data_IF_042659926025
#
_entry.id   IF_042659926025
#
_cell.length_a   1.000
_cell.length_b   1.000
_cell.length_c   1.000
_cell.angle_alpha   90.00
_cell.angle_beta   90.00
_cell.angle_gamma   90.00
#
_symmetry.space_group_name_H-M   'P 1'
#
loop_
_entity.id
_entity.type
_entity.pdbx_description
1 polymer ?
#
# COMPACT_ATOMS: atom_id res chain seq x y z
N UNK A 1 4.58 46.74 54.85
CA UNK A 1 4.47 45.12 54.82
C UNK A 1 2.87 44.92 54.70
N UNK A 2 2.95 44.30 53.66
CA UNK A 2 1.23 43.55 53.04
C UNK A 2 0.39 43.37 54.19
N UNK A 3 -0.48 43.97 54.24
CA UNK A 3 -1.72 43.22 55.48
C UNK A 3 -2.33 41.88 54.89
N UNK A 4 -2.31 41.01 56.44
CA UNK A 4 -2.59 39.87 56.40
C UNK A 4 -4.29 39.42 55.36
N UNK A 5 -5.01 40.76 55.17
CA UNK A 5 -5.80 40.75 53.88
C UNK A 5 -5.74 40.99 52.40
N UNK A 6 -4.66 41.60 52.21
CA UNK A 6 -3.46 41.73 51.28
C UNK A 6 -3.31 40.34 50.80
N UNK A 7 -3.06 39.44 51.46
CA UNK A 7 -2.28 38.17 51.01
C UNK A 7 -3.19 37.01 50.59
N UNK A 8 -4.58 37.51 51.56
CA UNK A 8 -5.82 36.53 51.52
C UNK A 8 -6.42 36.94 49.79
N UNK A 9 -6.55 37.71 49.93
CA UNK A 9 -7.40 38.80 48.85
C UNK A 9 -5.90 37.97 46.95
N UNK A 10 -4.95 37.95 47.52
CA UNK A 10 -3.67 37.74 46.43
C UNK A 10 -4.15 36.13 46.42
N UNK A 11 -4.42 35.33 47.30
CA UNK A 11 -4.02 34.10 47.33
C UNK A 11 -5.65 33.44 46.46
N UNK A 12 -6.63 34.02 47.05
CA UNK A 12 -7.81 33.93 46.09
C UNK A 12 -7.84 34.19 44.90
N UNK A 13 -6.94 35.44 44.27
CA UNK A 13 -7.27 35.79 43.17
C UNK A 13 -6.18 34.83 41.99
N UNK A 14 -5.23 34.86 42.74
CA UNK A 14 -4.10 33.47 42.24
C UNK A 14 -5.53 32.08 41.74
N UNK A 15 -6.26 31.41 42.45
CA UNK A 15 -6.86 30.44 42.57
C UNK A 15 -8.09 30.68 41.33
N UNK A 16 -8.39 31.81 41.40
CA UNK A 16 -9.60 32.07 40.51
C UNK A 16 -8.83 32.39 39.15
N UNK A 17 -7.74 32.47 38.82
CA UNK A 17 -7.09 32.74 37.93
C UNK A 17 -6.87 31.33 37.19
N UNK A 18 -6.26 30.68 38.55
CA UNK A 18 -5.75 29.22 38.18
C UNK A 18 -6.75 28.26 37.70
N UNK A 19 -7.93 28.31 38.09
CA UNK A 19 -9.55 27.41 38.15
C UNK A 19 -10.30 28.19 36.33
N UNK A 20 -9.69 29.33 35.84
CA UNK A 20 -10.07 30.05 34.61
C UNK A 20 -9.13 29.69 33.50
N UNK A 21 -7.81 29.22 33.76
CA UNK A 21 -6.96 28.55 32.87
C UNK A 21 -7.54 26.75 32.91
N UNK A 22 -7.80 26.45 33.58
CA UNK A 22 -7.63 24.78 33.91
C UNK A 22 -9.23 25.04 32.98
N UNK A 23 -10.40 25.42 33.10
CA UNK A 23 -11.58 25.82 32.43
C UNK A 23 -11.38 25.87 30.71
N UNK A 24 -10.24 26.98 30.87
CA UNK A 24 -9.97 27.09 29.04
C UNK A 24 -9.35 25.53 28.33
N UNK A 25 -8.86 25.48 29.13
CA UNK A 25 -7.47 24.05 28.56
C UNK A 25 -8.90 22.69 28.81
N UNK A 26 -9.76 22.65 29.34
CA UNK A 26 -10.69 22.12 29.35
C UNK A 26 -11.70 22.01 27.99
N UNK A 27 -12.12 23.27 27.69
CA UNK A 27 -12.67 23.94 26.45
C UNK A 27 -11.96 23.51 25.02
N UNK A 28 -10.39 23.72 25.16
CA UNK A 28 -9.63 23.81 24.03
C UNK A 28 -9.89 21.93 23.90
N UNK A 29 -9.48 21.36 24.90
CA UNK A 29 -9.62 19.45 24.53
C UNK A 29 -11.03 19.07 23.97
N UNK A 30 -12.26 20.04 24.92
CA UNK A 30 -13.36 19.28 24.28
C UNK A 30 -13.21 19.61 22.68
N UNK A 31 -12.96 20.31 22.23
CA UNK A 31 -13.44 21.24 20.67
C UNK A 31 -12.52 20.46 20.14
N UNK A 32 -11.22 20.11 20.72
CA UNK A 32 -10.17 18.96 19.62
C UNK A 32 -10.91 17.82 19.34
N UNK A 33 -11.40 17.08 20.40
CA UNK A 33 -12.10 16.06 20.65
C UNK A 33 -13.37 15.82 19.24
N UNK A 34 -13.84 16.99 19.71
CA UNK A 34 -15.33 17.60 18.72
C UNK A 34 -15.07 17.62 17.48
N UNK A 35 -13.96 18.22 17.15
CA UNK A 35 -13.09 17.83 15.39
C UNK A 35 -12.39 17.06 14.95
N UNK A 36 -12.31 16.15 16.14
CA UNK A 36 -11.04 14.69 15.57
C UNK A 36 -12.77 13.74 15.41
N UNK A 37 -13.59 13.83 16.12
CA UNK A 37 -14.60 13.22 16.15
C UNK A 37 -15.69 13.07 14.50
N UNK A 38 -15.84 14.54 14.08
CA UNK A 38 -16.11 15.01 13.19
C UNK A 38 -15.55 14.23 11.38
N UNK A 39 -14.43 13.91 11.91
CA UNK A 39 -13.12 14.09 10.99
C UNK A 39 -12.84 12.45 10.44
N UNK A 40 -12.74 11.62 12.07
CA UNK A 40 -13.18 10.30 11.70
C UNK A 40 -14.90 9.97 11.12
N UNK A 41 -16.06 10.49 11.51
CA UNK A 41 -17.20 10.37 10.52
C UNK A 41 -17.04 10.42 9.37
N UNK A 42 -16.62 11.76 8.92
CA UNK A 42 -16.05 12.12 7.53
C UNK A 42 -15.24 10.98 6.56
N UNK A 43 -13.93 10.20 7.45
CA UNK A 43 -13.22 9.22 6.75
C UNK A 43 -13.70 7.72 6.70
N UNK A 44 -14.58 7.82 7.51
CA UNK A 44 -15.42 6.54 7.58
C UNK A 44 -16.70 6.34 6.45
N UNK A 45 -17.17 8.16 6.25
CA UNK A 45 -17.86 8.14 5.07
C UNK A 45 -17.48 7.95 3.64
N UNK A 46 -16.23 8.59 3.31
CA UNK A 46 -14.85 8.42 2.24
C UNK A 46 -14.88 6.52 2.15
N UNK A 47 -14.98 6.03 3.37
CA UNK A 47 -14.59 4.25 3.21
C UNK A 47 -15.43 3.55 2.59
N UNK A 48 -16.71 3.87 3.30
CA UNK A 48 -18.46 3.62 3.07
C UNK A 48 -18.45 3.86 1.33
N UNK A 49 -18.12 5.03 0.73
CA UNK A 49 -18.74 5.15 -0.53
C UNK A 49 -17.39 4.59 -1.62
N UNK A 50 -16.15 4.61 -1.13
CA UNK A 50 -15.62 4.06 -2.21
C UNK A 50 -15.63 2.38 -1.71
N UNK A 51 -16.18 1.60 -0.98
CA UNK A 51 -17.02 0.34 -0.92
C UNK A 51 -17.84 0.34 -1.75
N UNK A 52 -18.86 1.14 -1.82
CA UNK A 52 -20.10 1.81 -2.74
C UNK A 52 -19.95 2.04 -3.86
N UNK A 53 -18.77 2.58 -4.60
CA UNK A 53 -18.66 2.67 -5.51
C UNK A 53 -17.64 1.29 -6.44
N UNK A 54 -17.01 0.80 -6.03
CA UNK A 54 -16.09 -0.62 -5.96
C UNK A 54 -17.33 -1.47 -6.08
N UNK A 55 -18.70 -1.41 -5.51
CA UNK A 55 -19.86 -2.47 -5.24
C UNK A 55 -20.49 -1.73 -6.94
N UNK A 56 -20.81 -0.66 -7.29
CA UNK A 56 -21.72 -0.44 -7.84
C UNK A 56 -21.01 0.05 -9.14
N UNK A 57 -19.79 -0.32 -9.58
CA UNK A 57 -19.08 -0.05 -10.99
C UNK A 57 -18.87 -1.55 -11.16
N UNK A 58 -19.13 -2.68 -10.89
CA UNK A 58 -18.76 -3.95 -11.21
C UNK A 58 -17.81 -4.36 -10.43
N UNK A 59 -17.20 -3.65 -9.45
CA UNK A 59 -15.39 -3.32 -8.92
C UNK A 59 -14.78 -4.85 -9.28
N UNK A 60 -13.87 -4.90 -9.11
CA UNK A 60 -12.95 -5.86 -9.34
C UNK A 60 -12.84 -6.89 -9.04
N UNK A 61 -13.92 -7.77 -9.94
CA UNK A 61 -14.14 -9.32 -8.90
C UNK A 61 -12.70 -9.77 -8.57
N UNK A 62 -12.58 -10.22 -7.32
CA UNK A 62 -11.46 -11.16 -6.68
C UNK A 62 -11.13 -12.03 -8.12
N UNK A 63 -10.08 -11.77 -8.40
CA UNK A 63 -9.50 -13.32 -9.66
C UNK A 63 -9.28 -14.13 -9.20
N UNK A 64 -9.36 -14.49 -7.45
CA UNK A 64 -8.71 -15.64 -6.73
C UNK A 64 -10.63 -16.73 -6.82
N UNK A 65 -11.19 -16.22 -6.32
CA UNK A 65 -12.37 -16.90 -5.45
C UNK A 65 -13.62 -15.80 -6.94
N UNK A 66 -13.66 -15.53 -7.54
CA UNK A 66 -14.56 -14.45 -8.42
C UNK A 66 -15.84 -13.65 -7.88
N UNK A 67 -15.24 -13.43 -6.56
CA UNK A 67 -16.34 -12.90 -5.30
C UNK A 67 -15.89 -11.33 -5.45
N UNK A 68 -17.19 -10.48 -4.79
CA UNK A 68 -17.42 -9.08 -5.03
C UNK A 68 -15.77 -8.16 -3.91
N UNK A 69 -14.81 -8.98 -3.91
CA UNK A 69 -13.94 -8.07 -3.32
C UNK A 69 -12.63 -7.80 -3.82
N UNK A 70 -11.59 -6.76 -3.22
CA UNK A 70 -10.54 -6.77 -4.05
C UNK A 70 -9.31 -7.67 -3.83
N UNK A 71 -8.71 -8.08 -4.62
CA UNK A 71 -7.84 -9.66 -4.31
C UNK A 71 -7.36 -9.75 -3.14
N UNK A 72 -6.38 -8.76 -2.27
CA UNK A 72 -5.73 -7.93 -1.23
C UNK A 72 -6.39 -8.95 -0.35
N UNK A 73 -7.87 -8.09 0.03
CA UNK A 73 -8.63 -9.11 1.34
C UNK A 73 -9.13 -10.16 0.60
N UNK A 74 -8.42 -11.20 0.03
CA UNK A 74 -9.47 -12.67 -0.18
C UNK A 74 -9.19 -13.63 0.94
N UNK A 75 -9.88 -13.95 1.55
CA UNK A 75 -10.22 -14.72 3.08
C UNK A 75 -10.10 -16.58 2.45
N UNK A 76 -11.07 -16.45 1.04
CA UNK A 76 -10.36 -17.97 0.34
C UNK A 76 -8.89 -18.00 0.17
N UNK A 77 -8.12 -17.40 -0.01
CA UNK A 77 -7.52 -18.25 -0.66
C UNK A 77 -6.19 -17.22 0.16
N UNK A 78 -6.30 -17.28 1.34
CA UNK A 78 -5.55 -16.61 2.38
C UNK A 78 -3.55 -16.12 2.38
N UNK A 79 -3.17 -17.12 2.17
CA UNK A 79 -1.28 -17.19 1.70
C UNK A 79 -1.08 -17.26 -0.05
N UNK A 80 -0.06 -16.81 0.00
CA UNK A 80 0.89 -16.79 -1.15
C UNK A 80 1.00 -17.86 -2.23
N UNK A 81 0.65 -19.09 -1.68
CA UNK A 81 0.76 -20.05 -2.31
C UNK A 81 -0.66 -20.46 -2.72
N UNK A 82 -1.37 -20.91 -1.80
CA UNK A 82 -2.91 -21.20 -2.06
C UNK A 82 -3.46 -19.89 -3.44
N UNK A 83 -3.07 -19.06 -2.93
CA UNK A 83 -3.46 -17.53 -4.44
C UNK A 83 -2.49 -18.05 -5.80
N UNK A 84 -0.94 -18.55 -5.51
CA UNK A 84 -0.77 -18.51 -6.73
C UNK A 84 -1.40 -20.10 -7.57
N UNK A 85 -1.51 -20.80 -6.96
CA UNK A 85 -2.43 -21.96 -7.22
C UNK A 85 -3.95 -21.70 -7.74
N UNK A 86 -4.53 -21.10 -7.09
CA UNK A 86 -5.43 -20.45 -7.46
C UNK A 86 -5.79 -19.97 -9.07
N UNK A 87 -4.53 -18.79 -9.34
CA UNK A 87 -4.01 -18.36 -10.54
C UNK A 87 -3.74 -19.72 -11.96
N UNK A 88 -3.02 -20.41 -11.21
CA UNK A 88 -2.24 -21.69 -12.06
C UNK A 88 -3.80 -22.23 -12.50
N UNK A 89 -4.83 -22.90 -11.39
CA UNK A 89 -6.07 -23.64 -11.69
C UNK A 89 -6.56 -22.96 -12.79
N UNK A 90 -6.85 -21.04 -13.04
CA UNK A 90 -7.47 -20.74 -13.96
C UNK A 90 -6.58 -20.43 -14.98
N UNK A 91 -5.71 -21.10 -14.96
CA UNK A 91 -4.86 -20.53 -16.40
C UNK A 91 -3.92 -18.90 -16.67
N UNK A 92 -4.20 -18.81 -15.68
CA UNK A 92 -3.90 -16.92 -15.41
C UNK A 92 -2.58 -17.27 -14.95
N UNK A 93 -1.44 -16.12 -16.07
CA UNK A 93 -0.28 -16.25 -15.37
C UNK A 93 0.06 -15.03 -13.91
N UNK A 94 1.07 -15.66 -13.61
CA UNK A 94 1.27 -14.88 -11.75
C UNK A 94 1.94 -13.96 -12.48
N UNK A 95 2.85 -13.54 -13.32
CA UNK A 95 3.55 -12.54 -13.75
C UNK A 95 2.42 -11.31 -14.19
N UNK A 96 1.73 -11.81 -15.03
CA UNK A 96 0.76 -10.38 -15.63
C UNK A 96 -0.55 -10.68 -15.73
N UNK A 97 -1.29 -11.53 -15.19
CA UNK A 97 -2.70 -12.43 -14.56
C UNK A 97 -3.66 -12.47 -16.00
N UNK A 98 -2.82 -12.59 -17.43
CA UNK A 98 -3.45 -12.76 -18.51
C UNK A 98 -3.07 -14.16 -18.74
N UNK A 99 -3.97 -14.45 -19.73
CA UNK A 99 -4.99 -16.14 -19.91
C UNK A 99 -3.71 -16.54 -21.40
N UNK A 100 -4.18 -17.53 -21.62
CA UNK A 100 -4.03 -18.19 -22.93
C UNK A 100 -2.22 -17.85 -23.05
N UNK A 101 -0.99 -17.77 -22.16
CA UNK A 101 0.08 -17.65 -22.87
C UNK A 101 1.22 -18.63 -22.01
N UNK A 102 1.86 -18.95 -22.07
CA UNK A 102 3.60 -19.27 -21.62
C UNK A 102 3.99 -18.85 -20.32
N UNK A 103 4.96 -19.04 -19.48
CA UNK A 103 5.67 -18.48 -18.94
C UNK A 103 7.22 -18.52 -19.82
N UNK A 104 7.06 -17.50 -20.41
CA UNK A 104 8.47 -16.95 -21.45
C UNK A 104 8.30 -16.22 -22.49
N UNK A 105 6.88 -16.11 -22.79
CA UNK A 105 6.61 -15.33 -24.46
C UNK A 105 6.77 -14.31 -24.00
N UNK A 106 7.16 -13.52 -25.15
CA UNK A 106 7.28 -12.19 -25.43
C UNK A 106 6.69 -11.08 -24.69
N UNK A 107 5.30 -11.75 -25.00
CA UNK A 107 4.15 -10.57 -24.57
C UNK A 107 3.79 -10.25 -22.80
N UNK A 108 4.38 -11.79 -22.62
CA UNK A 108 4.84 -11.52 -20.74
C UNK A 108 6.02 -10.62 -20.43
N UNK A 109 6.86 -10.65 -20.96
CA UNK A 109 8.14 -9.82 -20.27
C UNK A 109 8.02 -8.94 -20.96
N UNK A 110 7.18 -7.99 -21.61
CA UNK A 110 6.52 -6.71 -21.77
C UNK A 110 5.65 -6.57 -20.81
N UNK A 111 4.87 -7.01 -20.05
CA UNK A 111 3.93 -6.89 -19.52
C UNK A 111 3.99 -7.38 -17.89
N UNK A 112 5.08 -8.16 -17.53
CA UNK A 112 5.46 -8.78 -16.43
C UNK A 112 5.60 -7.60 -15.27
N UNK A 113 4.84 -8.08 -13.85
CA UNK A 113 4.78 -6.88 -12.60
C UNK A 113 5.88 -7.64 -11.82
N UNK A 114 6.96 -6.38 -11.63
CA UNK A 114 7.95 -6.57 -10.57
C UNK A 114 7.12 -6.37 -9.20
N UNK A 115 7.05 -7.20 -8.03
CA UNK A 115 7.10 -7.16 -6.82
C UNK A 115 7.70 -6.19 -6.08
N UNK A 116 6.87 -4.79 -6.09
CA UNK A 116 8.03 -4.14 -4.97
C UNK A 116 8.38 -4.42 -3.68
N UNK A 117 7.48 -5.50 -3.05
CA UNK A 117 8.12 -6.21 -1.89
C UNK A 117 9.19 -6.88 -1.76
N UNK A 118 9.75 -8.22 -2.76
CA UNK A 118 10.60 -8.59 -3.18
C UNK A 118 11.08 -8.81 -4.35
N UNK A 119 10.68 -8.10 -5.41
CA UNK A 119 11.69 -7.50 -6.56
C UNK A 119 11.60 -8.35 -7.37
N UNK A 120 10.97 -10.02 -7.63
CA UNK A 120 10.11 -10.91 -7.88
C UNK A 120 9.36 -10.75 -9.25
N UNK A 121 9.48 -11.12 -10.35
CA UNK A 121 7.91 -10.83 -11.35
C UNK A 121 7.28 -11.90 -10.72
N UNK A 122 6.22 -11.69 -10.35
CA UNK A 122 4.81 -11.55 -9.86
C UNK A 122 3.68 -10.58 -9.58
N UNK A 123 2.96 -10.30 -9.55
CA UNK A 123 1.55 -9.95 -8.84
C UNK A 123 1.56 -9.42 -7.65
N UNK A 124 1.98 -8.65 -6.71
CA UNK A 124 2.15 -8.23 -5.48
C UNK A 124 1.02 -9.18 -4.46
N UNK A 125 0.23 -9.68 -4.85
CA UNK A 125 -1.21 -10.49 -4.27
C UNK A 125 -0.86 -11.74 -4.05
N UNK A 126 0.27 -12.10 -4.67
CA UNK A 126 0.64 -13.67 -4.83
C UNK A 126 2.45 -13.60 -3.72
N UNK A 127 2.64 -12.47 -3.61
CA UNK A 127 4.16 -12.65 -2.43
C UNK A 127 3.71 -13.09 -1.73
N UNK A 128 4.97 -13.95 -1.13
CA UNK A 128 5.34 -14.96 -0.51
C UNK A 128 5.62 -13.99 1.10
N UNK A 129 6.25 -13.11 1.00
CA UNK A 129 6.34 -12.39 2.28
C UNK A 129 4.96 -11.58 2.84
N UNK A 130 4.22 -11.06 1.44
CA UNK A 130 3.18 -10.59 2.26
C UNK A 130 1.73 -11.50 2.60
N UNK A 131 2.34 -12.65 1.84
CA UNK A 131 1.13 -13.55 2.56
C UNK A 131 1.70 -14.79 3.04
N UNK A 132 2.61 -14.90 4.05
CA UNK A 132 3.06 -15.89 4.26
C UNK A 132 2.23 -17.45 4.58
N UNK A 133 2.53 -18.41 4.12
CA UNK A 133 1.37 -19.82 5.02
C UNK A 133 1.69 -19.55 7.00
N UNK A 134 0.48 -19.93 7.24
CA UNK A 134 -0.01 -19.70 8.56
C UNK A 134 0.91 -19.78 9.51
N UNK A 135 1.23 -21.50 8.82
CA UNK A 135 2.51 -21.88 9.82
C UNK A 135 4.37 -21.47 9.72
N UNK A 136 4.44 -20.06 9.29
CA UNK A 136 5.93 -19.50 8.80
C UNK A 136 6.15 -18.82 9.69
N UNK A 137 6.85 -19.21 10.67
CA UNK A 137 7.51 -18.65 12.38
C UNK A 137 7.67 -17.42 11.96
N UNK A 138 7.44 -16.32 12.13
CA UNK A 138 8.01 -14.97 12.65
C UNK A 138 9.61 -14.96 12.45
N UNK A 139 10.26 -15.75 12.90
CA UNK A 139 11.94 -16.02 12.59
C UNK A 139 12.22 -16.09 11.31
N UNK A 140 11.11 -16.44 10.23
CA UNK A 140 12.08 -16.75 9.02
C UNK A 140 11.64 -15.82 7.79
N UNK A 141 10.27 -15.15 8.27
CA UNK A 141 9.82 -13.48 7.64
C UNK A 141 10.76 -12.63 8.03
N UNK A 142 11.37 -12.17 9.57
CA UNK A 142 12.25 -11.65 9.45
C UNK A 142 13.56 -11.48 8.74
N UNK A 143 14.16 -12.84 8.62
CA UNK A 143 15.47 -13.52 8.24
C UNK A 143 15.17 -12.99 6.38
N UNK A 144 14.04 -13.77 6.10
CA UNK A 144 13.63 -12.82 4.37
C UNK A 144 13.60 -11.48 4.13
N UNK A 145 13.09 -10.87 4.98
CA UNK A 145 13.01 -9.55 5.37
C UNK A 145 14.41 -8.97 4.84
N UNK A 146 15.33 -9.31 6.03
CA UNK A 146 16.94 -8.42 5.58
C UNK A 146 17.56 -9.46 4.59
N UNK A 147 17.16 -10.29 3.60
CA UNK A 147 17.87 -10.87 2.82
C UNK A 147 17.36 -10.04 1.55
N UNK A 148 15.97 -9.50 1.46
CA UNK A 148 15.91 -8.49 0.53
C UNK A 148 16.12 -7.17 0.56
N UNK A 149 16.61 -6.39 1.96
CA UNK A 149 17.11 -5.46 1.70
C UNK A 149 18.24 -5.25 1.79
N UNK A 150 19.26 -6.51 2.07
CA UNK A 150 20.82 -6.52 1.36
C UNK A 150 20.60 -6.92 0.14
N UNK A 151 19.95 -7.37 -0.26
CA UNK A 151 20.03 -7.57 -1.70
C UNK A 151 19.23 -6.23 -2.93
N UNK A 152 18.57 -5.36 -2.15
CA UNK A 152 18.51 -4.33 -2.61
C UNK A 152 19.63 -3.54 -2.46
N UNK A 153 19.64 -3.29 -1.62
CA UNK A 153 21.51 -2.50 -0.81
C UNK A 153 22.92 -2.80 -1.92
N UNK A 154 22.69 -4.00 -2.64
CA UNK A 154 23.72 -4.41 -3.50
C UNK A 154 23.54 -4.06 -4.69
N UNK A 155 22.12 -3.45 -5.52
CA UNK A 155 21.86 -3.14 -6.36
C UNK A 155 22.09 -1.80 -6.79
N UNK A 156 21.70 -1.18 -5.37
CA UNK A 156 21.96 0.19 -5.53
C UNK A 156 23.54 1.17 -5.22
N UNK A 157 24.46 -0.13 -4.84
CA UNK A 157 25.77 0.05 -4.63
C UNK A 157 26.40 -0.19 -6.31
N UNK A 158 25.94 -1.07 -7.20
CA UNK A 158 26.65 -1.34 -8.43
C UNK A 158 26.15 -0.75 -9.85
N UNK A 159 25.60 0.33 -9.48
CA UNK A 159 25.52 1.51 -10.64
C UNK A 159 25.94 3.11 -9.86
N UNK A 160 26.68 3.50 -10.60
CA UNK A 160 26.49 4.04 -11.94
C UNK A 160 27.80 3.95 -12.42
N UNK A 161 28.54 2.52 -13.60
CA UNK A 161 29.16 3.03 -14.57
C UNK A 161 28.58 2.53 -16.02
N UNK A 162 28.88 3.27 -16.90
CA UNK A 162 28.65 3.12 -18.17
C UNK A 162 27.05 3.54 -18.33
N UNK A 163 26.94 4.64 -18.71
CA UNK A 163 25.91 5.96 -19.51
C UNK A 163 26.62 6.52 -20.38
N UNK A 164 27.80 6.22 -21.00
CA UNK A 164 28.39 6.53 -21.81
C UNK A 164 28.25 5.90 -23.24
N UNK A 165 28.11 6.12 -24.44
CA UNK A 165 28.16 5.40 -25.95
C UNK A 165 27.02 4.29 -25.54
N UNK A 166 26.09 4.49 -27.08
CA UNK A 166 26.40 4.94 -28.38
C UNK A 166 25.21 5.35 -29.18
N UNK A 167 24.86 6.78 -28.96
CA UNK A 167 23.88 7.39 -29.87
C UNK A 167 24.47 7.20 -31.30
N UNK A 168 24.94 6.12 -32.06
CA UNK A 168 24.38 5.95 -32.99
C UNK A 168 23.56 5.55 -33.80
N UNK A 169 22.59 6.47 -34.55
CA UNK A 169 22.57 6.59 -36.03
C UNK A 169 22.21 5.26 -36.64
N UNK A 170 21.24 4.91 -36.80
CA UNK A 170 20.22 4.68 -38.33
C UNK A 170 18.53 4.61 -38.27
N UNK A 171 17.97 5.58 -38.45
CA UNK A 171 16.83 5.93 -38.68
C UNK A 171 16.77 5.12 -40.19
N UNK A 172 16.33 3.81 -40.01
CA UNK A 172 15.74 3.46 -41.24
C UNK A 172 14.24 3.75 -41.28
N UNK A 173 13.67 4.62 -42.08
CA UNK A 173 12.33 4.68 -42.94
C UNK A 173 11.55 3.71 -42.84
N UNK A 174 10.64 2.74 -42.05
CA UNK A 174 9.68 1.69 -42.26
C UNK A 174 9.43 2.38 -43.26
N UNK A 175 9.42 2.33 -44.67
CA UNK A 175 8.15 2.55 -45.51
C UNK A 175 6.96 1.63 -45.29
N UNK A 176 5.90 2.07 -45.11
CA UNK A 176 4.07 1.70 -45.33
C UNK A 176 4.42 1.04 -46.50
N UNK A 177 4.14 -0.20 -46.80
CA UNK A 177 3.49 -0.57 -47.88
C UNK A 177 2.04 -1.41 -47.44
N UNK A 178 1.25 -0.44 -47.20
CA UNK A 178 -0.34 -0.89 -47.44
C UNK A 178 -0.65 -0.86 -48.96
N UNK A 179 0.15 -2.14 -49.46
CA UNK A 179 -0.87 -2.52 -50.85
C UNK A 179 -1.10 -3.83 -50.27
N UNK A 180 -2.43 -4.13 -50.92
CA UNK A 180 -3.77 -5.00 -50.91
C UNK A 180 -4.07 -5.64 -49.37
N UNK A 181 -5.07 -5.11 -48.80
CA UNK A 181 -6.47 -5.56 -48.42
C UNK A 181 -7.27 -4.38 -47.83
#
# INVERSE_FOLDING_TARGET
MQTSAQKVIQDLTNRVQAEKEELEQLERERDLWKYNAQMNDKEALRGNERKKNIMKKGGPLCYFCNKNHVPSLCRTYPDGISRQKSLENQGKCIKCLKIGHQNGDNFCEKHHIVCRTCQQSHVKAVCPILYPKKDTPPKILRARRRSLIRAQKKKDFQEPENKHEQLTSTKAPCQENWSDF
#
